data_IF_658477016541
#
_entry.id   IF_658477016541
#
_cell.length_a   1.000
_cell.length_b   1.000
_cell.length_c   1.000
_cell.angle_alpha   90.00
_cell.angle_beta   90.00
_cell.angle_gamma   90.00
#
_symmetry.space_group_name_H-M   'P 1'
#
loop_
_entity.id
_entity.type
_entity.pdbx_description
1 polymer ?
#
# COMPACT_ATOMS: atom_id res chain seq x y z
N UNK A 1 -17.64 10.82 11.84
CA UNK A 1 -16.61 10.60 10.57
C UNK A 1 -16.70 11.18 9.36
N UNK A 2 -16.12 12.04 9.19
CA UNK A 2 -15.90 12.79 7.76
C UNK A 2 -15.66 12.02 6.60
N UNK A 3 -17.01 12.35 5.65
CA UNK A 3 -17.18 11.39 4.24
C UNK A 3 -15.94 12.13 3.39
N UNK A 4 -15.45 13.56 3.64
CA UNK A 4 -14.74 14.40 2.81
C UNK A 4 -13.09 13.35 3.33
N UNK A 5 -13.14 13.54 4.56
CA UNK A 5 -11.84 12.59 5.00
C UNK A 5 -11.45 11.37 4.45
N UNK A 6 -12.63 10.37 4.44
CA UNK A 6 -12.75 9.13 3.29
C UNK A 6 -11.95 9.33 2.49
N UNK A 7 -12.57 10.18 1.36
CA UNK A 7 -12.34 10.23 0.19
C UNK A 7 -11.09 10.65 -0.08
N UNK A 8 -10.75 12.04 0.58
CA UNK A 8 -9.39 12.32 0.36
C UNK A 8 -8.31 11.26 0.86
N UNK A 9 -8.31 10.69 1.79
CA UNK A 9 -7.54 9.33 1.75
C UNK A 9 -7.30 8.47 0.99
N UNK A 10 -8.36 7.97 0.42
CA UNK A 10 -8.37 7.15 -0.33
C UNK A 10 -7.76 7.00 -1.53
N UNK A 11 -8.06 8.80 -2.14
CA UNK A 11 -7.14 9.24 -3.41
C UNK A 11 -6.00 9.38 -2.79
N UNK A 12 -5.41 9.91 -2.21
CA UNK A 12 -4.47 9.85 -1.81
C UNK A 12 -3.55 8.62 -1.36
N UNK A 13 -3.98 7.87 -0.68
CA UNK A 13 -3.41 6.15 -1.28
C UNK A 13 -3.47 5.15 -2.31
N UNK A 14 -4.53 5.95 -3.72
CA UNK A 14 -3.80 5.47 -5.09
C UNK A 14 -3.25 6.41 -5.57
N UNK A 15 -3.31 7.34 -5.35
CA UNK A 15 -2.17 8.13 -6.13
C UNK A 15 -0.56 7.96 -5.52
N UNK A 16 -0.43 8.11 -4.10
CA UNK A 16 0.71 7.14 -3.37
C UNK A 16 1.19 5.59 -4.02
N UNK A 17 0.37 5.05 -4.04
CA UNK A 17 0.39 3.76 -4.67
C UNK A 17 0.67 4.00 -5.93
N UNK A 18 0.25 4.21 -6.85
CA UNK A 18 0.91 4.47 -8.32
C UNK A 18 2.28 5.22 -8.28
N UNK A 19 2.41 6.81 -7.59
CA UNK A 19 3.57 6.93 -7.30
C UNK A 19 4.88 6.55 -7.00
N UNK A 20 4.94 5.46 -6.01
CA UNK A 20 6.08 4.54 -5.65
C UNK A 20 5.72 3.47 -6.59
N UNK A 21 4.50 2.47 -6.45
CA UNK A 21 4.20 1.27 -7.15
C UNK A 21 5.06 1.32 -9.01
N UNK A 22 4.24 2.06 -9.35
CA UNK A 22 4.86 2.26 -11.02
C UNK A 22 6.10 2.34 -11.09
N UNK A 23 7.16 3.22 -10.63
CA UNK A 23 8.32 3.44 -11.06
C UNK A 23 9.14 1.81 -10.39
N UNK A 24 9.00 1.78 -9.35
CA UNK A 24 9.78 0.47 -8.60
C UNK A 24 8.88 -0.88 -9.57
N UNK A 25 8.22 -1.33 -9.88
CA UNK A 25 7.71 -2.34 -10.72
C UNK A 25 8.19 -2.06 -12.15
N UNK A 26 7.96 -1.02 -13.03
CA UNK A 26 7.82 -0.96 -14.18
C UNK A 26 9.43 -0.14 -14.43
N UNK A 27 10.14 0.53 -13.73
CA UNK A 27 11.18 1.09 -14.18
C UNK A 27 12.10 0.60 -13.23
N UNK A 28 12.34 0.96 -12.22
CA UNK A 28 13.85 0.30 -11.20
C UNK A 28 13.95 -1.12 -11.41
N UNK A 29 12.87 -1.63 -10.78
CA UNK A 29 13.30 -3.51 -10.65
C UNK A 29 12.48 -4.03 -12.08
N UNK A 30 11.80 -3.71 -12.83
CA UNK A 30 11.06 -3.95 -13.86
C UNK A 30 11.88 -5.90 -14.41
N UNK A 31 13.02 -5.97 -14.66
CA UNK A 31 13.65 -7.43 -15.49
C UNK A 31 13.99 -8.02 -14.23
N UNK A 32 14.43 -7.70 -13.29
CA UNK A 32 14.43 -8.06 -12.04
C UNK A 32 12.95 -8.84 -11.11
N UNK A 33 11.96 -8.75 -11.89
CA UNK A 33 10.83 -9.03 -11.21
C UNK A 33 10.33 -10.02 -12.70
N UNK A 34 10.31 -9.67 -13.48
CA UNK A 34 10.82 -10.50 -14.69
C UNK A 34 11.37 -11.94 -14.52
N UNK A 35 12.53 -11.52 -14.82
CA UNK A 35 13.68 -12.78 -14.15
C UNK A 35 13.22 -13.91 -13.39
N UNK A 36 12.57 -13.19 -11.85
CA UNK A 36 12.06 -13.72 -10.74
C UNK A 36 11.17 -14.46 -11.07
N UNK A 37 10.20 -14.68 -12.24
CA UNK A 37 9.34 -15.01 -12.51
C UNK A 37 7.87 -14.46 -11.80
N UNK A 38 7.89 -12.99 -11.43
CA UNK A 38 6.85 -12.71 -10.72
C UNK A 38 5.74 -11.96 -11.47
N UNK A 39 6.01 -11.80 -13.15
CA UNK A 39 5.00 -11.61 -14.22
C UNK A 39 4.50 -12.47 -14.71
N UNK A 40 3.17 -13.40 -14.42
CA UNK A 40 2.37 -14.36 -15.07
C UNK A 40 1.29 -13.89 -16.14
N UNK A 41 1.37 -12.37 -16.80
CA UNK A 41 0.01 -12.62 -17.33
C UNK A 41 0.76 -11.06 -18.29
N UNK A 42 1.03 -11.53 -19.65
CA UNK A 42 1.55 -10.95 -20.47
C UNK A 42 0.95 -9.28 -20.78
N UNK A 43 -0.35 -9.34 -19.98
CA UNK A 43 -0.50 -8.04 -19.94
C UNK A 43 -1.25 -7.55 -18.77
N UNK A 44 -0.55 -6.72 -17.32
CA UNK A 44 -1.59 -6.81 -16.47
C UNK A 44 -3.04 -6.06 -16.63
N UNK A 45 -3.95 -6.69 -15.35
CA UNK A 45 -5.38 -6.06 -15.90
C UNK A 45 -5.64 -4.37 -14.69
N UNK A 46 -5.09 -3.56 -15.33
CA UNK A 46 -5.41 -2.30 -14.89
C UNK A 46 -6.53 -2.72 -14.00
N UNK A 47 -7.89 -2.94 -14.44
CA UNK A 47 -8.99 -2.62 -13.32
C UNK A 47 -9.16 -3.54 -12.32
N UNK A 48 -8.40 -4.32 -12.34
CA UNK A 48 -8.49 -5.42 -11.06
C UNK A 48 -7.22 -4.48 -10.17
N UNK A 49 -6.00 -3.98 -10.79
CA UNK A 49 -5.02 -3.32 -9.99
C UNK A 49 -6.08 -1.99 -9.19
N UNK A 50 -6.37 -1.26 -10.18
CA UNK A 50 -7.11 -0.36 -9.48
C UNK A 50 -8.48 -0.30 -8.97
N UNK A 51 -9.19 -1.56 -9.02
CA UNK A 51 -10.05 -1.63 -7.85
C UNK A 51 -9.21 -2.26 -6.52
N UNK A 52 -8.30 -2.79 -6.24
CA UNK A 52 -7.43 -3.24 -5.40
C UNK A 52 -7.48 -2.34 -4.16
N UNK A 53 -6.76 -0.99 -5.20
CA UNK A 53 -5.65 -0.02 -4.32
C UNK A 53 -7.29 0.81 -3.74
N UNK A 54 -8.67 0.94 -5.03
CA UNK A 54 -9.50 1.57 -4.08
C UNK A 54 -10.06 0.94 -3.17
N UNK A 55 -10.42 -0.19 -2.51
CA UNK A 55 -10.67 -1.06 -2.04
C UNK A 55 -9.90 -0.94 -0.36
N UNK A 56 -8.47 -0.99 -0.61
CA UNK A 56 -7.35 -0.79 0.24
C UNK A 56 -7.58 0.50 1.03
N UNK A 57 -7.37 1.44 -0.17
CA UNK A 57 -7.65 2.93 0.59
C UNK A 57 -8.98 3.21 0.77
N UNK A 58 -10.06 2.99 0.97
CA UNK A 58 -11.34 2.62 1.14
C UNK A 58 -11.05 2.35 3.05
N UNK A 59 -10.81 1.01 3.03
CA UNK A 59 -10.54 0.14 4.45
C UNK A 59 -9.93 0.83 5.10
N UNK A 60 -8.64 1.22 5.13
CA UNK A 60 -7.21 1.81 5.44
C UNK A 60 -7.80 3.35 5.87
N UNK A 61 -8.70 4.56 4.94
CA UNK A 61 -9.28 4.93 5.74
C UNK A 61 -10.58 5.13 6.64
N UNK A 62 -10.97 4.32 6.63
CA UNK A 62 -12.66 3.93 7.15
C UNK A 62 -11.85 3.24 8.60
N UNK A 63 -10.95 2.80 8.84
CA UNK A 63 -10.56 1.81 9.58
C UNK A 63 -9.69 2.51 10.67
N UNK A 64 -8.92 3.99 10.17
CA UNK A 64 -7.86 4.99 10.66
C UNK A 64 -8.57 5.66 11.82
N UNK A 65 -9.53 6.08 11.82
CA UNK A 65 -10.67 6.84 13.04
C UNK A 65 -10.51 5.81 13.98
N UNK A 66 -10.47 4.88 14.22
CA UNK A 66 -11.06 3.77 15.25
C UNK A 66 -10.03 3.95 15.82
N UNK A 67 -8.36 3.43 14.96
CA UNK A 67 -7.44 3.27 15.15
C UNK A 67 -6.94 4.92 16.04
N UNK A 68 -7.03 5.93 15.98
CA UNK A 68 -6.48 7.01 16.05
C UNK A 68 -7.68 7.91 17.46
N UNK A 69 -6.41 7.89 18.47
CA UNK A 69 -7.30 8.47 19.81
C UNK A 69 -6.75 9.71 19.95
N UNK A 70 -5.17 9.69 20.03
CA UNK A 70 -4.18 10.79 20.74
C UNK A 70 -3.21 10.55 20.23
N UNK A 71 -2.12 11.59 20.84
CA UNK A 71 -0.72 11.83 20.11
C UNK A 71 -0.21 12.56 19.01
N UNK A 72 0.65 12.19 18.08
CA UNK A 72 1.69 12.61 17.16
C UNK A 72 0.77 12.10 16.29
N UNK A 73 -0.31 12.96 15.33
CA UNK A 73 -1.49 11.94 14.20
C UNK A 73 -0.18 11.22 13.02
N UNK A 74 0.97 11.90 12.72
CA UNK A 74 1.78 11.56 11.57
C UNK A 74 2.35 10.05 12.09
N UNK A 75 2.74 10.32 13.20
CA UNK A 75 3.61 8.67 13.98
C UNK A 75 2.50 7.63 13.92
N UNK A 76 1.19 8.13 14.79
CA UNK A 76 0.31 7.19 14.55
C UNK A 76 -0.50 6.56 13.03
N UNK A 77 -0.20 7.32 12.27
CA UNK A 77 -0.82 7.28 10.65
C UNK A 77 -0.11 6.04 10.10
N UNK A 78 1.85 6.50 10.60
CA UNK A 78 2.53 4.92 9.87
C UNK A 78 2.68 3.74 10.90
N UNK A 79 2.47 4.26 12.27
CA UNK A 79 2.15 2.69 12.50
C UNK A 79 0.81 1.67 12.68
N UNK A 80 -0.08 2.29 11.96
CA UNK A 80 -1.43 2.04 11.66
C UNK A 80 -1.12 1.52 10.18
N UNK A 81 -0.91 2.16 9.39
CA UNK A 81 -0.21 1.49 7.90
C UNK A 81 0.78 0.53 8.01
N UNK A 82 1.50 0.47 8.29
CA UNK A 82 2.81 -0.55 8.74
C UNK A 82 1.92 -1.86 8.91
N UNK A 83 1.08 -1.87 10.03
CA UNK A 83 -0.16 -2.80 10.81
C UNK A 83 -0.89 -3.45 9.27
N UNK A 84 -1.53 -2.24 8.42
CA UNK A 84 -2.35 -2.66 7.66
C UNK A 84 -1.82 -3.34 6.53
N UNK A 85 0.13 -2.52 6.21
CA UNK A 85 0.41 -3.30 5.05
C UNK A 85 1.30 -4.48 5.57
N UNK A 86 1.80 -4.82 6.81
CA UNK A 86 1.73 -6.41 6.76
C UNK A 86 0.29 -7.18 6.83
N UNK A 87 -0.33 -6.66 7.25
CA UNK A 87 -1.62 -8.12 6.30
C UNK A 87 -1.49 -8.48 4.87
N UNK A 88 -1.35 -6.91 4.07
CA UNK A 88 -1.70 -6.90 2.30
C UNK A 88 -0.20 -7.88 1.91
N UNK A 89 1.39 -7.70 2.76
CA UNK A 89 2.48 -8.39 2.16
C UNK A 89 2.33 -10.12 2.82
N UNK A 90 1.44 -10.36 3.98
CA UNK A 90 1.41 -12.05 3.74
C UNK A 90 0.63 -12.70 2.76
N UNK A 91 -0.38 -11.57 2.00
CA UNK A 91 -1.19 -11.81 0.52
C UNK A 91 -0.41 -11.82 -0.67
N UNK A 92 0.67 -10.34 -0.53
CA UNK A 92 1.02 -10.20 -2.05
C UNK A 92 2.95 -11.00 -1.93
N UNK A 93 2.78 -11.22 -0.92
CA UNK A 93 4.30 -11.60 -0.74
C UNK A 93 4.20 -13.13 -0.07
N UNK A 94 3.72 -13.94 0.85
CA UNK A 94 3.72 -14.81 0.83
C UNK A 94 2.92 -16.05 0.13
N UNK A 95 1.72 -15.61 0.15
CA UNK A 95 0.87 -15.97 -0.66
C UNK A 95 0.93 -16.23 -2.35
N UNK A 96 1.99 -15.27 -2.81
CA UNK A 96 2.09 -15.13 -3.84
C UNK A 96 3.05 -16.35 -4.32
N UNK A 97 4.22 -15.62 -3.56
CA UNK A 97 5.33 -16.89 -4.08
C UNK A 97 4.98 -18.76 -3.55
N UNK A 98 3.88 -19.02 -2.65
CA UNK A 98 3.26 -20.42 -2.45
C UNK A 98 2.39 -20.78 -3.31
N UNK A 99 2.39 -19.62 -4.67
CA UNK A 99 1.38 -20.36 -5.96
C UNK A 99 2.06 -20.05 -7.37
N UNK A 100 3.06 -18.93 -7.06
CA UNK A 100 3.71 -19.34 -8.61
C UNK A 100 4.99 -19.29 -8.50
N UNK A 101 5.61 -19.84 -9.62
CA UNK A 101 6.72 -20.28 -9.46
C UNK A 101 7.67 -19.09 -9.89
N UNK A 102 7.90 -18.30 -8.49
CA UNK A 102 9.08 -17.52 -8.43
C UNK A 102 10.32 -17.74 -7.75
N UNK A 103 11.72 -16.99 -8.89
CA UNK A 103 12.84 -17.77 -8.43
C UNK A 103 13.68 -16.79 -8.37
N UNK A 104 14.56 -16.71 -7.30
CA UNK A 104 14.51 -17.19 -5.47
C UNK A 104 13.52 -16.42 -5.05
N UNK A 105 12.57 -17.34 -4.13
CA UNK A 105 11.62 -16.44 -3.34
C UNK A 105 12.28 -15.57 -2.19
N UNK A 106 13.40 -15.99 -1.61
CA UNK A 106 13.76 -14.58 -0.60
C UNK A 106 14.30 -13.80 -1.04
N UNK A 107 14.41 -13.24 -2.59
CA UNK A 107 14.88 -12.21 -3.02
C UNK A 107 13.02 -11.34 -3.56
N UNK A 108 12.38 -12.59 -3.78
CA UNK A 108 11.23 -11.60 -3.98
C UNK A 108 10.42 -10.65 -2.64
N UNK A 109 10.71 -11.73 -2.00
CA UNK A 109 9.99 -11.42 -0.06
C UNK A 109 10.67 -10.20 0.51
N UNK A 110 12.27 -10.45 0.20
CA UNK A 110 12.45 -9.51 0.33
C UNK A 110 12.39 -7.52 0.01
N UNK A 111 12.50 -8.00 -1.41
CA UNK A 111 12.23 -6.62 -2.61
C UNK A 111 10.63 -5.95 -2.08
N UNK A 112 9.63 -7.03 -1.95
CA UNK A 112 8.34 -6.76 -1.71
C UNK A 112 8.31 -5.95 0.09
N UNK A 113 8.88 -6.72 0.68
CA UNK A 113 8.73 -5.97 1.98
C UNK A 113 9.28 -4.47 1.98
N UNK A 114 11.08 -4.64 1.18
CA UNK A 114 10.77 -3.10 1.12
C UNK A 114 10.03 -2.14 0.56
N UNK A 115 9.48 -2.61 -0.65
CA UNK A 115 8.33 -1.89 -1.37
C UNK A 115 7.55 -1.46 -0.66
N UNK A 116 6.52 -2.59 0.49
CA UNK A 116 5.85 -2.55 1.76
C UNK A 116 5.98 -1.49 2.31
N UNK A 117 7.07 -1.18 3.03
CA UNK A 117 7.77 -0.05 3.92
C UNK A 117 7.66 1.13 3.41
N UNK A 118 8.40 1.49 2.47
CA UNK A 118 7.85 2.68 1.81
C UNK A 118 6.72 2.99 1.46
N UNK A 119 5.89 2.11 1.12
CA UNK A 119 4.77 2.28 0.53
C UNK A 119 3.90 3.20 1.82
N UNK A 120 3.61 2.13 2.95
CA UNK A 120 2.70 2.01 4.03
C UNK A 120 3.38 3.37 5.09
N UNK A 121 4.79 3.67 5.06
CA UNK A 121 5.26 4.58 5.74
C UNK A 121 4.33 6.03 4.62
N UNK A 122 5.10 6.20 3.24
CA UNK A 122 3.90 7.18 2.79
C UNK A 122 2.42 7.30 2.95
N UNK A 123 1.57 6.04 2.71
CA UNK A 123 0.66 6.18 3.10
C UNK A 123 0.06 6.59 4.31
N UNK A 124 1.00 6.25 5.45
CA UNK A 124 0.71 6.83 6.68
C UNK A 124 1.11 8.40 7.29
N UNK A 125 1.70 8.84 6.65
CA UNK A 125 2.34 10.14 7.02
C UNK A 125 0.95 10.71 6.11
N UNK A 126 0.48 10.39 5.07
CA UNK A 126 -0.97 11.12 4.39
C UNK A 126 -2.00 10.90 5.48
N UNK A 127 -2.54 9.87 6.16
CA UNK A 127 -3.20 9.65 7.13
C UNK A 127 -3.38 10.85 8.16
N UNK A 128 -2.13 10.87 8.62
CA UNK A 128 -1.46 11.47 9.95
C UNK A 128 -2.17 13.18 9.50
N UNK A 129 -1.77 13.46 8.33
CA UNK A 129 -1.91 14.81 7.99
C UNK A 129 -3.35 15.43 7.74
N UNK A 130 -4.23 13.99 7.03
CA UNK A 130 -5.43 14.25 6.84
C UNK A 130 -6.24 14.42 7.42
N UNK A 131 -6.04 13.44 8.78
CA UNK A 131 -6.94 12.65 9.82
C UNK A 131 -6.69 13.98 11.62
N UNK A 132 -5.05 14.43 11.54
CA UNK A 132 -4.65 15.08 12.11
C UNK A 132 -5.23 16.16 12.28
N UNK A 133 -5.98 16.91 11.08
CA UNK A 133 -6.34 18.36 10.91
C UNK A 133 -7.46 18.46 11.64
N UNK A 134 -7.42 19.32 12.38
CA UNK A 134 -8.89 19.38 13.07
C UNK A 134 -9.88 20.18 12.28
N UNK A 135 -10.81 20.07 11.60
CA UNK A 135 -11.90 20.39 10.94
C UNK A 135 -12.27 22.16 11.30
N UNK A 136 -11.87 22.59 10.58
CA UNK A 136 -12.34 24.14 10.78
C UNK A 136 -13.90 24.25 11.16
N UNK A 137 -14.35 24.81 12.27
CA UNK A 137 -15.38 24.88 12.86
C UNK A 137 -16.04 26.18 12.18
#
# INVERSE_FOLDING_TARGET
>A
MSIKKIILATISYVILTMAVAYPWHMVLFHDMYIEMGAYTRAIPSIPLGMSAMILQGLVIAYLYPFYYKSGNPIIQGIKFSLIMGLAVYSAMGFAMAAKIDINPISKFLLFSLMFQIIQFVLTGIALGLIYGKKDAQ
#
